data_IF_057268798283
#
_entry.id   IF_057268798283
#
_cell.length_a   1.000
_cell.length_b   1.000
_cell.length_c   1.000
_cell.angle_alpha   90.00
_cell.angle_beta   90.00
_cell.angle_gamma   90.00
#
_symmetry.space_group_name_H-M   'P 1'
#
loop_
_entity.id
_entity.type
_entity.pdbx_description
1 polymer ?
#
# COMPACT_ATOMS: atom_id res chain seq x y z
N UNK A 1 -24.93 19.08 18.05
CA UNK A 1 -23.32 18.97 17.37
C UNK A 1 -22.26 18.88 17.99
N UNK A 2 -22.75 18.98 19.73
CA UNK A 2 -21.33 18.90 20.80
C UNK A 2 -21.19 17.17 20.84
N UNK A 3 -22.40 16.75 20.87
CA UNK A 3 -22.17 14.83 20.92
C UNK A 3 -21.51 13.92 19.81
N UNK A 4 -21.76 14.48 18.57
CA UNK A 4 -20.83 13.48 17.49
C UNK A 4 -19.37 13.69 17.75
N UNK A 5 -18.92 14.84 18.74
CA UNK A 5 -17.16 15.15 18.73
C UNK A 5 -16.78 14.45 19.42
N UNK A 6 -17.55 13.66 20.73
CA UNK A 6 -17.22 13.24 21.59
C UNK A 6 -17.20 11.69 21.16
N UNK A 7 -18.68 11.36 20.75
CA UNK A 7 -17.96 9.93 20.11
C UNK A 7 -17.13 9.30 19.37
N UNK A 8 -16.18 9.94 18.28
CA UNK A 8 -14.84 9.97 17.89
C UNK A 8 -13.59 9.86 18.97
N UNK A 9 -13.93 10.62 20.18
CA UNK A 9 -12.69 10.73 21.02
C UNK A 9 -13.01 9.31 22.22
N UNK A 10 -14.14 9.26 22.37
CA UNK A 10 -14.49 7.79 23.40
C UNK A 10 -14.29 6.35 22.52
N UNK A 11 -14.13 6.36 21.04
CA UNK A 11 -13.60 5.57 20.85
C UNK A 11 -12.25 5.13 20.50
N UNK A 12 -11.34 6.30 20.43
CA UNK A 12 -10.02 6.35 20.26
C UNK A 12 -9.40 6.19 21.84
N UNK A 13 -10.40 6.39 22.87
CA UNK A 13 -10.22 6.37 24.58
C UNK A 13 -10.41 5.05 24.95
N UNK A 14 -11.12 4.00 24.21
CA UNK A 14 -12.05 3.11 24.65
C UNK A 14 -11.15 1.62 23.74
N UNK A 15 -10.64 2.16 22.54
CA UNK A 15 -9.14 1.42 21.88
C UNK A 15 -7.89 1.27 23.21
N UNK A 16 -7.93 2.62 23.33
CA UNK A 16 -6.57 2.91 24.35
C UNK A 16 -6.35 1.86 25.74
N UNK A 17 -7.77 1.81 26.08
CA UNK A 17 -7.60 0.90 27.83
C UNK A 17 -7.96 -0.54 27.63
N UNK A 18 -8.11 -0.91 26.59
CA UNK A 18 -7.75 -2.37 25.83
C UNK A 18 -6.44 -2.88 25.37
N UNK A 19 -5.22 -1.59 25.31
CA UNK A 19 -3.91 -2.11 25.50
C UNK A 19 -3.76 -2.71 26.89
N UNK A 20 -4.15 -3.90 26.36
CA UNK A 20 -3.95 -4.85 28.00
C UNK A 20 -2.24 -4.54 27.70
N UNK A 21 -1.60 -4.54 28.83
CA UNK A 21 -0.26 -4.63 29.68
C UNK A 21 0.32 -5.39 28.95
N UNK A 22 1.44 -4.33 27.82
CA UNK A 22 2.42 -5.26 26.98
C UNK A 22 3.26 -6.25 28.15
N UNK A 23 3.25 -7.61 27.44
CA UNK A 23 3.70 -8.82 28.41
C UNK A 23 5.46 -8.51 28.32
N UNK A 24 6.09 -8.01 29.43
CA UNK A 24 6.86 -7.58 29.91
C UNK A 24 8.40 -7.95 29.37
N UNK A 25 8.06 -9.32 28.40
CA UNK A 25 9.20 -9.56 27.91
C UNK A 25 8.30 -10.15 26.72
N UNK A 26 8.90 -9.55 24.97
CA UNK A 26 8.38 -10.05 23.89
C UNK A 26 8.50 -11.81 23.52
N UNK A 27 7.65 -11.97 23.67
CA UNK A 27 7.43 -13.47 22.92
C UNK A 27 8.01 -13.84 21.41
N UNK A 28 9.60 -13.99 21.42
CA UNK A 28 9.70 -14.18 19.81
C UNK A 28 9.29 -15.29 18.82
N UNK A 29 8.62 -16.27 19.48
CA UNK A 29 7.62 -17.28 18.62
C UNK A 29 6.51 -16.22 18.12
N UNK A 30 6.07 -15.75 18.52
CA UNK A 30 4.77 -14.72 18.52
C UNK A 30 5.35 -13.27 17.99
N UNK A 31 6.81 -13.12 17.61
CA UNK A 31 7.07 -11.56 16.84
C UNK A 31 7.34 -12.52 15.39
N UNK A 32 7.60 -13.89 15.55
CA UNK A 32 8.16 -14.31 13.89
C UNK A 32 6.87 -14.23 13.15
N UNK A 33 5.64 -15.25 13.72
CA UNK A 33 4.27 -15.02 13.19
C UNK A 33 4.21 -14.16 11.94
N UNK A 34 4.38 -13.06 11.60
CA UNK A 34 4.11 -11.98 10.93
C UNK A 34 5.06 -11.91 9.72
N UNK A 35 6.27 -12.36 10.23
CA UNK A 35 7.40 -12.40 9.18
C UNK A 35 7.78 -13.72 8.29
N UNK A 36 7.30 -14.73 8.98
CA UNK A 36 7.34 -16.16 8.23
C UNK A 36 6.42 -16.18 6.58
N UNK A 37 6.05 -15.47 6.48
CA UNK A 37 5.07 -15.67 5.04
C UNK A 37 6.44 -15.27 4.42
N UNK A 38 6.50 -13.83 4.53
CA UNK A 38 7.54 -13.33 4.00
C UNK A 38 9.49 -14.19 3.54
N UNK A 39 9.89 -14.72 4.64
CA UNK A 39 10.72 -15.05 4.86
C UNK A 39 10.75 -16.07 3.89
N UNK A 40 9.34 -17.46 4.36
CA UNK A 40 8.98 -18.19 3.23
C UNK A 40 9.46 -18.13 1.36
N UNK A 41 8.29 -16.69 1.31
CA UNK A 41 8.60 -16.50 -0.17
C UNK A 41 10.02 -15.84 -0.58
N UNK A 42 10.56 -15.51 -0.02
CA UNK A 42 11.83 -15.22 -0.27
C UNK A 42 12.93 -16.35 -0.53
N UNK A 43 12.36 -17.27 0.34
CA UNK A 43 13.77 -18.36 0.57
C UNK A 43 13.31 -19.38 -0.83
N UNK A 44 11.62 -18.91 -0.89
CA UNK A 44 11.48 -20.16 -1.94
C UNK A 44 11.86 -19.54 -3.33
N UNK A 45 11.80 -19.05 -3.24
CA UNK A 45 12.01 -17.70 -4.75
C UNK A 45 13.65 -17.88 -4.86
N UNK A 46 14.49 -17.95 -4.10
CA UNK A 46 16.39 -18.13 -4.00
C UNK A 46 16.56 -19.64 -4.35
N UNK A 47 15.89 -20.81 -3.50
CA UNK A 47 16.16 -21.73 -3.38
C UNK A 47 15.80 -22.76 -4.09
N UNK A 48 14.63 -22.97 -4.25
CA UNK A 48 13.73 -23.22 -5.06
C UNK A 48 13.16 -23.02 -5.93
N UNK A 49 13.39 -22.25 -7.06
CA UNK A 49 12.16 -20.89 -7.91
C UNK A 49 11.50 -22.32 -9.06
N UNK A 50 11.75 -23.51 -9.12
CA UNK A 50 10.43 -24.10 -9.80
C UNK A 50 9.27 -24.32 -9.11
N UNK A 51 9.46 -24.48 -8.05
CA UNK A 51 8.23 -24.35 -6.61
C UNK A 51 6.95 -23.68 -7.04
N UNK A 52 7.53 -22.59 -7.64
CA UNK A 52 6.22 -21.75 -8.09
C UNK A 52 5.37 -21.32 -6.93
N UNK A 53 5.71 -20.99 -5.56
CA UNK A 53 5.07 -20.80 -4.02
C UNK A 53 4.08 -19.44 -4.60
N UNK A 54 2.81 -19.65 -4.40
CA UNK A 54 1.96 -18.37 -4.48
C UNK A 54 1.62 -17.37 -2.76
N UNK A 55 1.99 -16.25 -3.29
CA UNK A 55 1.60 -15.42 -1.44
C UNK A 55 0.53 -16.06 -0.55
N UNK A 56 -0.55 -16.78 -1.45
CA UNK A 56 -1.62 -17.02 -0.60
C UNK A 56 -1.05 -18.78 -0.31
N UNK A 57 0.20 -19.20 -0.33
CA UNK A 57 0.13 -20.86 0.04
C UNK A 57 1.00 -20.25 1.69
N UNK A 58 1.87 -19.23 0.75
CA UNK A 58 2.63 -19.09 1.97
C UNK A 58 1.70 -18.27 3.30
N UNK A 59 0.88 -17.61 3.38
CA UNK A 59 0.27 -16.60 3.88
C UNK A 59 -0.69 -17.73 4.91
N UNK A 60 -0.90 -18.82 4.08
CA UNK A 60 -1.40 -20.32 4.97
C UNK A 60 -1.21 -20.43 5.99
N UNK A 61 0.38 -21.10 5.55
CA UNK A 61 1.49 -22.11 6.52
C UNK A 61 1.29 -20.83 7.53
N UNK A 62 1.52 -19.02 7.38
CA UNK A 62 2.14 -18.28 8.18
C UNK A 62 1.21 -18.51 9.05
N UNK A 63 -0.42 -18.41 8.89
CA UNK A 63 -1.26 -18.43 9.92
C UNK A 63 -1.91 -20.14 10.23
N UNK A 64 -1.29 -20.74 9.73
CA UNK A 64 -1.17 -22.46 10.66
C UNK A 64 -0.34 -21.92 12.07
N UNK A 65 0.84 -21.34 11.20
CA UNK A 65 1.88 -21.26 12.23
C UNK A 65 1.58 -20.53 13.52
N UNK A 66 0.72 -19.45 12.99
CA UNK A 66 0.29 -18.47 14.47
C UNK A 66 -0.50 -19.01 15.21
N UNK A 67 -1.89 -19.88 14.56
CA UNK A 67 -2.97 -20.92 15.06
C UNK A 67 -2.13 -21.44 16.11
N UNK A 68 -1.49 -22.32 16.00
CA UNK A 68 -0.25 -23.47 16.44
C UNK A 68 0.38 -23.09 17.97
N UNK A 69 1.21 -21.77 17.53
CA UNK A 69 1.96 -20.83 18.99
C UNK A 69 1.15 -20.44 19.61
N UNK A 70 -0.17 -19.42 19.42
CA UNK A 70 -0.95 -18.94 20.08
C UNK A 70 -2.14 -19.56 20.33
N UNK A 71 -1.78 -20.96 20.05
CA UNK A 71 -3.30 -21.73 20.71
C UNK A 71 -4.32 -21.30 21.20
N UNK A 72 -4.91 -20.52 19.66
CA UNK A 72 -6.24 -19.36 20.04
C UNK A 72 -7.13 -20.52 19.64
N UNK A 73 -8.70 -19.99 20.20
CA UNK A 73 -9.64 -21.28 20.04
C UNK A 73 -10.23 -21.00 18.57
N UNK A 74 -10.76 -22.32 18.02
CA UNK A 74 -11.35 -22.17 16.49
C UNK A 74 -12.32 -21.33 16.46
N UNK A 75 -12.81 -20.61 17.36
CA UNK A 75 -13.93 -19.73 17.46
C UNK A 75 -13.80 -18.66 17.28
N UNK A 76 -12.58 -18.36 17.99
CA UNK A 76 -11.53 -16.74 17.80
C UNK A 76 -11.09 -16.84 16.41
N UNK A 77 -10.33 -18.11 16.26
CA UNK A 77 -9.71 -17.93 14.98
C UNK A 77 -10.95 -17.30 13.30
N UNK A 78 -11.92 -18.23 13.74
CA UNK A 78 -12.78 -17.56 12.50
C UNK A 78 -13.42 -16.66 12.70
N UNK A 79 -13.96 -15.66 14.23
CA UNK A 79 -13.99 -14.43 14.05
C UNK A 79 -12.88 -13.35 13.58
N UNK A 80 -11.70 -13.65 13.84
CA UNK A 80 -10.84 -12.52 12.94
C UNK A 80 -10.16 -13.27 11.48
N UNK A 81 -10.53 -14.44 11.11
CA UNK A 81 -10.43 -14.46 9.69
C UNK A 81 -11.58 -13.68 8.91
N UNK A 82 -12.77 -13.51 9.39
CA UNK A 82 -14.09 -12.88 8.75
C UNK A 82 -13.69 -11.91 9.06
N UNK A 83 -13.08 -10.91 10.21
CA UNK A 83 -12.85 -9.66 10.38
C UNK A 83 -12.13 -9.07 9.16
N UNK A 84 -10.90 -10.04 8.93
CA UNK A 84 -9.80 -9.64 8.27
C UNK A 84 -9.96 -9.88 6.93
N UNK A 85 -10.79 -10.83 6.47
CA UNK A 85 -11.66 -10.52 5.12
C UNK A 85 -12.35 -9.70 4.91
N UNK A 86 -13.14 -9.14 5.70
CA UNK A 86 -13.76 -7.74 5.24
C UNK A 86 -13.21 -6.66 5.55
N UNK A 87 -12.23 -6.06 6.22
CA UNK A 87 -11.28 -5.33 6.05
C UNK A 87 -10.69 -5.34 4.91
N UNK A 88 -10.25 -6.49 4.12
CA UNK A 88 -9.51 -6.39 3.23
C UNK A 88 -10.19 -6.39 1.33
N UNK A 89 -11.43 -7.05 1.75
CA UNK A 89 -12.75 -6.36 1.18
C UNK A 89 -12.76 -4.87 0.78
N UNK A 90 -13.07 -4.30 2.09
CA UNK A 90 -13.49 -2.73 1.98
C UNK A 90 -11.75 -1.78 1.44
N UNK A 91 -11.00 -2.19 1.91
CA UNK A 91 -9.70 -1.37 1.56
C UNK A 91 -9.44 -2.12 0.47
N UNK A 92 -8.99 -2.85 -0.05
CA UNK A 92 -8.52 -3.14 -1.46
C UNK A 92 -9.53 -3.51 -2.53
N UNK A 93 -10.06 -4.10 -2.65
CA UNK A 93 -11.40 -4.65 -3.65
C UNK A 93 -12.27 -3.05 -3.55
N UNK A 94 -12.83 -2.72 -3.03
CA UNK A 94 -13.47 -1.29 -2.94
C UNK A 94 -12.45 -0.03 -3.79
N UNK A 95 -11.17 -0.35 -3.30
CA UNK A 95 -10.25 0.24 -3.99
C UNK A 95 -10.18 0.21 -5.73
N UNK A 96 -9.77 -1.19 -5.72
CA UNK A 96 -9.55 -1.24 -7.07
C UNK A 96 -11.16 -1.10 -7.95
N UNK A 97 -12.10 -1.85 -7.41
CA UNK A 97 -13.63 -0.89 -7.99
C UNK A 97 -13.67 0.46 -8.54
N UNK A 98 -13.49 1.40 -7.24
CA UNK A 98 -13.02 2.87 -7.37
C UNK A 98 -12.54 3.06 -8.78
N UNK A 99 -11.06 2.85 -8.71
CA UNK A 99 -10.07 3.46 -9.44
C UNK A 99 -10.66 2.79 -11.64
N UNK A 100 -11.18 1.58 -11.08
CA UNK A 100 -11.42 0.89 -12.44
C UNK A 100 -13.20 1.64 -12.72
N UNK A 101 -13.33 2.17 -12.28
CA UNK A 101 -14.75 2.99 -12.62
C UNK A 101 -14.41 4.49 -12.97
N UNK A 102 -13.40 4.66 -12.25
CA UNK A 102 -13.27 6.34 -12.22
C UNK A 102 -11.94 6.44 -13.79
N UNK A 103 -11.28 5.33 -13.99
CA UNK A 103 -10.84 4.97 -15.30
C UNK A 103 -11.68 4.41 -16.50
N UNK A 104 -12.28 4.24 -16.41
CA UNK A 104 -13.45 4.14 -17.42
C UNK A 104 -14.23 5.23 -17.79
N UNK A 105 -14.67 6.09 -16.12
CA UNK A 105 -15.09 7.49 -17.14
C UNK A 105 -14.11 8.28 -17.73
N UNK A 106 -12.67 7.86 -17.44
CA UNK A 106 -11.66 8.97 -17.98
C UNK A 106 -11.89 8.32 -19.69
N UNK A 107 -11.57 7.33 -19.95
CA UNK A 107 -11.87 6.74 -21.17
C UNK A 107 -13.21 6.91 -21.97
N UNK A 108 -13.93 6.91 -21.78
CA UNK A 108 -14.97 7.62 -22.35
C UNK A 108 -15.56 8.85 -22.45
N UNK A 109 -14.88 9.99 -21.68
CA UNK A 109 -14.35 11.18 -21.53
C UNK A 109 -13.20 11.62 -23.04
N UNK A 110 -12.66 10.80 -22.96
CA UNK A 110 -11.29 10.50 -24.10
C UNK A 110 -10.13 11.27 -23.56
N UNK A 111 -10.19 11.66 -22.44
CA UNK A 111 -8.76 12.31 -21.87
C UNK A 111 -7.62 11.12 -21.90
N UNK A 112 -7.98 9.98 -21.29
CA UNK A 112 -6.90 8.84 -21.59
C UNK A 112 -6.37 8.99 -23.19
N UNK A 113 -7.42 8.97 -24.10
CA UNK A 113 -6.47 8.78 -25.87
C UNK A 113 -6.01 10.13 -26.18
N UNK A 114 -6.40 10.81 -25.33
CA UNK A 114 -5.59 12.06 -25.57
C UNK A 114 -4.12 12.38 -24.68
N UNK A 115 -4.36 11.40 -23.35
CA UNK A 115 -2.97 11.66 -22.76
C UNK A 115 -1.77 10.29 -23.31
N UNK A 116 -2.34 9.19 -23.66
CA UNK A 116 -2.04 8.24 -24.34
C UNK A 116 -1.11 8.95 -25.77
N UNK A 117 -2.00 9.35 -26.47
CA UNK A 117 -1.34 10.11 -27.88
C UNK A 117 -0.31 11.29 -27.77
N UNK A 118 -0.34 12.03 -26.24
CA UNK A 118 0.51 12.92 -26.43
C UNK A 118 2.11 12.30 -25.85
N UNK A 119 1.83 11.22 -25.42
CA UNK A 119 3.26 10.36 -24.26
C UNK A 119 3.64 9.93 -25.61
N UNK A 120 2.82 8.76 -26.58
CA UNK A 120 3.62 8.40 -27.58
C UNK A 120 4.77 9.16 -28.43
N UNK A 121 4.35 10.50 -28.27
CA UNK A 121 5.31 11.20 -28.89
C UNK A 121 6.79 11.68 -28.38
N UNK A 122 6.42 10.94 -27.23
CA UNK A 122 7.62 11.25 -26.33
C UNK A 122 7.85 10.37 -25.27
N UNK A 123 8.44 9.64 -25.13
CA UNK A 123 8.66 8.20 -24.97
C UNK A 123 9.72 7.77 -23.56
N UNK A 124 10.33 9.45 -23.21
CA UNK A 124 11.07 9.48 -21.66
C UNK A 124 9.58 10.46 -21.22
N UNK A 125 8.50 11.12 -21.94
CA UNK A 125 7.21 11.79 -21.10
C UNK A 125 6.76 10.28 -19.83
N UNK A 126 6.25 9.09 -20.90
CA UNK A 126 5.77 7.96 -20.04
C UNK A 126 6.51 7.84 -18.91
N UNK A 127 7.44 7.51 -19.08
CA UNK A 127 8.37 6.74 -18.16
C UNK A 127 8.39 8.19 -17.16
N UNK A 128 8.32 9.48 -16.94
CA UNK A 128 8.47 10.46 -16.42
C UNK A 128 6.88 10.71 -15.31
N UNK A 129 6.14 9.98 -16.47
CA UNK A 129 4.65 10.01 -15.83
C UNK A 129 4.44 9.17 -15.20
N UNK A 130 4.97 7.89 -15.07
CA UNK A 130 4.21 6.60 -14.06
C UNK A 130 5.69 7.18 -13.04
N UNK A 131 6.52 7.85 -13.09
CA UNK A 131 6.77 8.34 -11.70
C UNK A 131 6.57 9.39 -11.09
N UNK A 132 6.11 10.17 -11.60
CA UNK A 132 5.71 11.40 -10.98
C UNK A 132 3.84 11.65 -10.41
N UNK A 133 3.36 10.75 -11.70
CA UNK A 133 1.61 10.48 -11.36
C UNK A 133 1.65 10.27 -10.23
N UNK A 134 2.01 8.63 -9.97
CA UNK A 134 1.33 8.39 -9.26
C UNK A 134 2.38 9.12 -7.80
N UNK A 135 3.34 9.31 -7.04
CA UNK A 135 4.19 10.24 -6.77
C UNK A 135 3.23 11.59 -6.26
N UNK A 136 2.82 12.39 -7.08
CA UNK A 136 1.47 13.51 -6.74
C UNK A 136 0.65 13.02 -6.15
N UNK A 137 -0.56 12.34 -6.76
CA UNK A 137 -1.56 11.22 -6.60
C UNK A 137 -1.83 11.26 -4.88
N UNK A 138 -0.21 10.20 -4.21
CA UNK A 138 -0.52 9.65 -3.31
C UNK A 138 -0.16 10.88 -2.24
N UNK A 139 0.71 11.73 -2.55
CA UNK A 139 0.56 13.39 -1.93
C UNK A 139 -0.60 13.77 -1.61
N UNK A 140 -1.23 14.06 -2.50
CA UNK A 140 -2.74 14.29 -2.72
C UNK A 140 -3.66 13.71 -1.79
N UNK A 141 -3.57 12.53 -1.94
CA UNK A 141 -4.83 11.44 -1.20
C UNK A 141 -4.09 11.07 0.13
N UNK A 142 -2.94 10.95 0.30
CA UNK A 142 -2.26 10.49 1.70
C UNK A 142 -2.46 8.50 0.90
N UNK A 143 -2.73 8.31 0.18
CA UNK A 143 -2.71 6.70 -0.25
C UNK A 143 -2.03 6.52 -1.22
N UNK A 144 -1.00 5.89 -1.35
CA UNK A 144 0.11 4.61 -2.33
C UNK A 144 -0.54 4.39 -2.87
N UNK A 145 -1.31 3.32 -3.02
CA UNK A 145 -2.62 1.80 -3.11
C UNK A 145 -3.03 2.61 -4.12
N UNK A 146 -4.26 3.87 -3.57
CA UNK A 146 -4.93 4.19 -4.49
C UNK A 146 -4.44 5.36 -5.95
N UNK A 147 -3.19 5.84 -5.50
CA UNK A 147 -2.79 6.07 -6.46
C UNK A 147 -2.22 5.18 -7.40
N UNK A 148 -1.34 4.12 -7.23
CA UNK A 148 -0.47 3.14 -7.48
C UNK A 148 -2.03 2.48 -8.39
N UNK A 149 -3.40 2.38 -7.80
CA UNK A 149 -4.52 1.58 -8.66
C UNK A 149 -4.62 2.37 -9.77
N UNK A 150 -5.20 3.58 -9.30
CA UNK A 150 -5.81 4.65 -10.53
C UNK A 150 -4.85 4.85 -12.28
N UNK A 151 -3.82 4.48 -11.51
CA UNK A 151 -2.60 4.83 -12.63
C UNK A 151 -2.28 3.43 -13.04
N UNK A 152 -2.39 2.50 -12.67
CA UNK A 152 -2.15 1.23 -13.21
C UNK A 152 -3.29 0.76 -14.32
N UNK A 153 -4.75 1.20 -13.90
CA UNK A 153 -5.60 0.77 -14.62
C UNK A 153 -5.77 1.78 -16.04
N UNK A 154 -5.65 3.01 -15.48
CA UNK A 154 -5.70 4.02 -16.51
C UNK A 154 -4.11 4.11 -17.65
N UNK A 155 -3.38 3.80 -17.37
CA UNK A 155 -2.07 4.05 -18.21
C UNK A 155 -1.35 2.80 -18.14
N UNK A 156 -1.20 1.82 -17.21
CA UNK A 156 -0.31 0.87 -17.46
C UNK A 156 -0.64 -0.01 -18.71
N UNK A 157 -1.86 -0.51 -19.05
CA UNK A 157 -2.09 -0.88 -20.26
C UNK A 157 -1.71 -0.47 -21.50
N UNK A 158 -1.22 0.53 -21.58
CA UNK A 158 -0.75 1.63 -22.61
C UNK A 158 0.54 1.19 -22.92
N UNK A 159 1.57 0.90 -21.88
CA UNK A 159 2.75 0.89 -21.45
C UNK A 159 3.28 0.17 -22.94
N UNK A 160 3.10 -0.82 -24.04
CA UNK A 160 3.52 -1.03 -25.44
C UNK A 160 3.80 0.26 -26.54
N UNK A 161 2.58 1.11 -26.27
CA UNK A 161 2.48 2.04 -26.60
C UNK A 161 3.61 3.49 -26.67
N UNK A 162 4.07 3.46 -25.54
CA UNK A 162 5.70 3.69 -24.79
C UNK A 162 7.40 2.88 -24.95
N UNK A 163 6.87 1.82 -25.53
CA UNK A 163 8.34 1.45 -26.07
C UNK A 163 8.42 0.79 -24.27
N UNK A 164 8.07 0.32 -23.71
CA UNK A 164 7.77 -0.04 -22.00
C UNK A 164 6.80 -1.48 -22.43
N UNK A 165 7.68 -2.41 -21.06
CA UNK A 165 7.02 -3.68 -20.35
C UNK A 165 5.91 -3.17 -19.61
N UNK A 166 4.62 -3.71 -19.51
CA UNK A 166 3.54 -3.52 -18.79
C UNK A 166 3.82 -3.32 -17.11
N UNK A 167 5.22 -4.51 -16.74
CA UNK A 167 5.84 -5.12 -15.75
C UNK A 167 6.17 -3.91 -15.37
N UNK A 168 7.45 -3.20 -15.96
CA UNK A 168 8.03 -2.08 -15.55
C UNK A 168 7.62 -0.92 -15.20
N UNK A 169 6.09 -0.65 -16.00
CA UNK A 169 5.72 0.52 -15.93
C UNK A 169 4.89 0.15 -14.78
N UNK A 170 4.47 -0.64 -14.40
CA UNK A 170 3.33 -0.82 -13.27
C UNK A 170 4.43 -0.78 -11.59
N UNK A 171 5.74 -1.43 -11.93
CA UNK A 171 6.60 -1.12 -11.24
C UNK A 171 6.60 -0.19 -10.73
N UNK A 172 7.04 0.95 -11.15
CA UNK A 172 7.67 2.12 -11.15
C UNK A 172 6.60 3.07 -10.87
N UNK A 173 5.12 2.86 -11.46
CA UNK A 173 4.06 3.57 -10.65
C UNK A 173 4.07 2.64 -9.15
N UNK A 174 4.01 1.82 -8.77
CA UNK A 174 3.71 1.04 -7.23
C UNK A 174 5.12 1.64 -6.10
N UNK A 175 6.02 1.85 -7.16
CA UNK A 175 6.98 2.19 -6.15
C UNK A 175 6.95 4.02 -5.72
N UNK A 176 6.72 4.36 -6.70
CA UNK A 176 6.39 6.24 -7.17
C UNK A 176 5.02 6.48 -5.98
N UNK A 177 4.01 5.63 -6.41
CA UNK A 177 2.80 6.00 -5.00
C UNK A 177 3.22 5.49 -3.92
N UNK A 178 4.33 4.52 -3.26
CA UNK A 178 4.49 4.39 -2.26
C UNK A 178 5.52 5.48 -1.49
N UNK A 179 6.67 6.14 -2.57
CA UNK A 179 7.12 7.41 -1.95
C UNK A 179 6.08 8.79 -2.11
N UNK A 180 4.81 8.77 -2.76
CA UNK A 180 4.22 9.78 -2.62
C UNK A 180 3.41 9.60 -0.59
N UNK A 181 3.40 8.57 -0.64
CA UNK A 181 2.75 8.26 0.43
C UNK A 181 3.35 8.64 2.09
N UNK A 182 4.52 8.56 1.35
CA UNK A 182 5.55 8.52 2.86
C UNK A 182 6.12 9.93 2.64
N UNK A 183 5.90 10.79 1.57
CA UNK A 183 5.84 12.19 1.15
C UNK A 183 4.36 13.14 2.05
N UNK A 184 3.71 12.35 1.95
CA UNK A 184 2.04 13.26 2.43
C UNK A 184 1.85 13.12 3.50
N UNK A 185 1.34 14.70 4.35
CA UNK A 185 1.32 14.93 5.56
C UNK A 185 -0.33 14.11 6.12
N UNK A 186 -1.34 14.09 4.72
CA UNK A 186 -2.38 13.33 4.99
C UNK A 186 -2.57 11.44 5.23
N UNK A 187 -0.95 11.17 4.81
CA UNK A 187 -0.99 9.08 5.49
C UNK A 187 -1.16 9.17 6.60
N UNK A 188 -2.13 8.40 6.82
CA UNK A 188 -2.21 7.43 8.15
C UNK A 188 -0.96 7.37 8.98
N UNK A 189 0.14 6.60 8.48
CA UNK A 189 0.92 6.28 8.85
C UNK A 189 1.90 7.55 9.70
N UNK A 190 2.03 8.32 8.70
CA UNK A 190 2.58 9.95 9.23
C UNK A 190 2.00 10.66 10.52
N UNK A 191 0.46 10.86 10.30
CA UNK A 191 -0.51 10.96 11.19
C UNK A 191 0.32 10.42 12.60
N UNK A 192 -0.03 8.71 12.89
CA UNK A 192 0.47 8.38 13.57
C UNK A 192 1.82 8.39 14.85
N UNK A 193 3.33 8.53 13.45
CA UNK A 193 3.88 9.06 13.85
C UNK A 193 4.22 10.27 14.33
N UNK A 194 3.89 11.55 14.02
CA UNK A 194 3.85 12.93 14.31
C UNK A 194 2.95 12.30 15.84
N UNK A 195 1.88 12.00 15.90
CA UNK A 195 1.25 12.30 17.45
C UNK A 195 2.05 11.87 18.74
N UNK A 196 2.85 10.32 18.21
CA UNK A 196 3.68 9.84 19.14
C UNK A 196 5.37 10.64 19.46
N UNK A 197 5.46 11.30 18.04
CA UNK A 197 6.39 12.41 18.19
C UNK A 197 6.14 13.20 19.08
N UNK A 198 4.74 14.08 19.11
CA UNK A 198 4.14 15.12 19.63
C UNK A 198 4.98 16.18 18.58
N UNK A 199 5.16 16.20 17.15
CA UNK A 199 5.35 17.15 16.73
C UNK A 199 4.00 17.32 15.30
N UNK A 200 3.91 17.85 14.03
CA UNK A 200 3.12 18.26 13.19
C UNK A 200 3.36 16.77 12.15
N UNK A 201 2.29 16.27 11.13
CA UNK A 201 2.66 15.86 10.35
C UNK A 201 3.84 16.72 9.42
N UNK A 202 3.74 17.65 9.20
CA UNK A 202 4.39 18.67 8.26
C UNK A 202 5.48 18.80 8.55
N UNK A 203 6.32 18.56 9.98
CA UNK A 203 7.31 18.28 10.42
C UNK A 203 8.19 17.19 9.69
N UNK A 204 7.58 16.35 10.17
CA UNK A 204 8.41 14.83 9.57
C UNK A 204 7.92 14.65 8.40
N UNK A 205 7.51 15.23 7.12
CA UNK A 205 7.05 14.91 5.63
C UNK A 205 7.85 16.40 5.06
N UNK A 206 8.56 17.37 5.88
CA UNK A 206 9.85 18.34 5.28
C UNK A 206 11.13 17.67 5.76
N UNK A 207 11.36 16.68 6.07
CA UNK A 207 12.77 15.47 6.08
C UNK A 207 11.96 14.37 5.42
N UNK A 208 11.53 13.78 5.20
CA UNK A 208 10.99 12.58 4.31
C UNK A 208 11.00 12.82 3.14
N UNK A 209 10.57 13.85 2.72
CA UNK A 209 9.88 14.25 1.15
C UNK A 209 11.00 14.02 0.32
N UNK A 210 12.16 15.04 0.90
CA UNK A 210 13.71 15.58 0.16
C UNK A 210 14.06 13.88 -0.40
N UNK A 211 14.16 12.70 1.00
CA UNK A 211 15.02 11.81 0.83
C UNK A 211 14.05 11.15 -0.16
N UNK A 212 12.49 11.05 0.15
CA UNK A 212 11.59 10.04 -1.14
C UNK A 212 11.81 10.42 -2.19
N UNK A 213 11.76 11.83 -2.67
CA UNK A 213 11.93 12.50 -3.61
C UNK A 213 13.53 12.27 -4.68
N UNK A 214 14.63 11.86 -3.66
CA UNK A 214 15.50 11.44 -4.33
C UNK A 214 15.97 9.78 -4.55
N UNK A 215 14.96 9.34 -3.98
CA UNK A 215 14.61 7.64 -3.91
C UNK A 215 13.79 7.61 -5.22
N UNK A 216 13.44 8.29 -5.97
CA UNK A 216 12.37 8.09 -6.90
C UNK A 216 13.12 8.91 -8.15
N UNK A 217 13.63 9.44 -8.02
CA UNK A 217 14.87 9.95 -8.94
C UNK A 217 15.80 8.74 -8.95
N UNK A 218 16.68 8.23 -8.36
CA UNK A 218 17.41 6.91 -8.42
C UNK A 218 16.45 5.94 -9.08
N UNK A 219 15.15 5.53 -8.88
CA UNK A 219 14.16 4.47 -9.23
C UNK A 219 14.47 4.99 -10.64
N UNK A 220 13.94 5.71 -10.84
CA UNK A 220 13.77 6.22 -12.00
C UNK A 220 14.88 6.40 -13.28
N UNK A 221 16.34 6.45 -12.78
CA UNK A 221 17.19 5.92 -13.60
C UNK A 221 17.73 5.00 -13.66
N UNK A 222 17.44 3.99 -12.39
CA UNK A 222 17.93 2.71 -12.70
C UNK A 222 17.35 1.90 -13.34
N UNK A 223 15.56 2.05 -12.94
CA UNK A 223 14.38 0.74 -13.93
C UNK A 223 14.16 1.77 -15.41
#
# INVERSE_FOLDING_TARGET
EIHERLVGSEMCIRDRSKQSELPEKPNILFAVAPLLPVVILVCASIWAPQLKMSVATAMLIGAIYAIAVTRTSPAEVTKKFFDGMGRGYASIIGIIIAAGVFAAGLRACGVIDAFVNYLTHANEVAKLGAALGPYLMAIVTGSGDAATFAFNEAVTPHAAQFGMSIDSLGYLAAISGNFGRLSSPLAGGMIIAARLAGVSPFEIVKRTAPVMFICLVGVYFLG
#
